data_IF_082359681793
#
_entry.id   IF_082359681793
#
_cell.length_a   1.000
_cell.length_b   1.000
_cell.length_c   1.000
_cell.angle_alpha   90.00
_cell.angle_beta   90.00
_cell.angle_gamma   90.00
#
_symmetry.space_group_name_H-M   'P 1'
#
loop_
_entity.id
_entity.type
_entity.pdbx_description
1 polymer ?
#
# COMPACT_ATOMS: atom_id res chain seq x y z
N UNK A 1 -1.06 21.75 -8.85
CA UNK A 1 0.22 21.62 -9.86
C UNK A 1 0.25 20.30 -10.15
N UNK A 2 0.34 19.63 -11.17
CA UNK A 2 0.81 18.51 -11.59
C UNK A 2 2.44 17.87 -11.09
N UNK A 3 2.21 17.11 -10.44
CA UNK A 3 3.69 16.51 -10.11
C UNK A 3 3.95 15.05 -10.71
N UNK A 4 5.39 15.04 -11.63
CA UNK A 4 5.98 13.39 -12.47
C UNK A 4 6.21 13.02 -11.25
N UNK A 5 6.14 11.95 -11.68
CA UNK A 5 6.63 10.54 -10.88
C UNK A 5 8.04 10.70 -11.09
N UNK A 6 9.20 10.47 -10.61
CA UNK A 6 10.34 10.56 -10.60
C UNK A 6 10.82 9.01 -10.21
N UNK A 7 10.43 8.24 -8.98
CA UNK A 7 10.62 7.61 -8.28
C UNK A 7 9.51 6.92 -7.32
N UNK A 8 9.24 5.47 -7.64
CA UNK A 8 8.28 4.63 -6.97
C UNK A 8 8.84 3.51 -6.22
N UNK A 9 8.33 3.34 -4.82
CA UNK A 9 8.51 2.44 -4.08
C UNK A 9 7.26 1.15 -4.22
N UNK A 10 7.60 0.01 -4.39
CA UNK A 10 6.39 -0.78 -4.98
C UNK A 10 6.93 -1.39 -3.80
N UNK A 11 5.69 -2.42 -3.03
CA UNK A 11 5.65 -3.73 -2.29
C UNK A 11 4.62 -3.94 -1.75
N UNK A 12 4.05 -5.25 -2.95
CA UNK A 12 2.82 -5.64 -3.25
C UNK A 12 2.78 -7.24 -3.69
N UNK A 13 1.84 -7.56 -2.73
CA UNK A 13 0.95 -8.91 -2.59
C UNK A 13 0.77 -9.48 -3.57
N UNK A 14 -0.15 -9.05 -4.47
CA UNK A 14 -1.12 -9.13 -5.78
C UNK A 14 0.09 -8.82 -6.32
N UNK A 15 0.39 -9.79 -8.01
CA UNK A 15 1.52 -9.16 -9.14
C UNK A 15 0.13 -9.05 -10.69
N UNK A 16 -1.13 -9.37 -10.59
CA UNK A 16 -1.62 -9.22 -11.43
C UNK A 16 -1.58 -7.93 -12.18
N UNK A 17 -1.74 -7.52 -13.10
CA UNK A 17 -1.61 -5.91 -13.86
C UNK A 17 -0.62 -4.86 -13.55
N UNK A 18 0.27 -5.56 -12.46
CA UNK A 18 1.77 -4.73 -12.53
C UNK A 18 2.27 -4.33 -13.00
N UNK A 19 3.11 -5.57 -14.15
CA UNK A 19 3.80 -5.91 -15.35
C UNK A 19 3.47 -4.60 -16.43
N UNK A 20 2.44 -4.20 -16.57
CA UNK A 20 1.68 -2.92 -17.82
C UNK A 20 2.34 -1.53 -16.92
N UNK A 21 1.99 -1.66 -15.54
CA UNK A 21 2.28 -0.42 -14.81
C UNK A 21 4.27 -0.27 -14.89
N UNK A 22 4.82 -1.16 -14.77
CA UNK A 22 6.38 -1.32 -14.38
C UNK A 22 6.78 -0.60 -15.64
N UNK A 23 6.26 -1.00 -16.39
CA UNK A 23 6.89 -0.96 -17.91
C UNK A 23 6.88 0.55 -18.19
N UNK A 24 5.24 0.86 -18.04
CA UNK A 24 5.02 2.52 -18.28
C UNK A 24 6.39 3.34 -17.40
N UNK A 25 5.91 2.87 -16.01
CA UNK A 25 7.11 3.60 -14.94
C UNK A 25 8.49 3.35 -15.99
N UNK A 26 8.79 2.61 -16.20
CA UNK A 26 10.44 2.67 -16.60
C UNK A 26 10.75 3.38 -17.76
N UNK A 27 9.68 3.39 -19.16
CA UNK A 27 9.75 4.00 -20.00
C UNK A 27 9.56 5.78 -19.56
N UNK A 28 9.07 6.04 -18.61
CA UNK A 28 9.62 7.56 -18.13
C UNK A 28 10.59 7.36 -17.27
N UNK A 29 11.52 6.54 -17.00
CA UNK A 29 12.79 6.63 -16.91
C UNK A 29 12.36 6.73 -14.82
N UNK A 30 11.30 6.07 -14.40
CA UNK A 30 11.43 6.23 -12.95
C UNK A 30 12.52 5.04 -12.59
N UNK A 31 12.70 6.21 -10.97
CA UNK A 31 13.74 4.64 -10.43
C UNK A 31 12.60 4.11 -9.78
N UNK A 32 12.94 2.49 -9.74
CA UNK A 32 11.91 1.42 -9.05
C UNK A 32 12.77 1.21 -7.84
N UNK A 33 11.81 1.34 -6.79
CA UNK A 33 12.60 0.40 -5.28
C UNK A 33 11.58 -0.37 -5.00
N UNK A 34 11.65 -1.68 -4.96
CA UNK A 34 11.15 -2.43 -4.60
C UNK A 34 12.42 -3.92 -2.76
N UNK A 35 11.61 -4.82 -2.73
CA UNK A 35 11.97 -5.63 -1.78
C UNK A 35 11.41 -7.15 -2.41
N UNK A 36 12.41 -8.16 -2.01
CA UNK A 36 11.83 -9.43 -1.79
C UNK A 36 11.14 -9.96 -3.65
N UNK A 37 9.66 -10.29 -3.18
CA UNK A 37 9.44 -10.83 -4.57
C UNK A 37 8.75 -10.00 -5.64
N UNK A 38 8.72 -8.67 -4.99
CA UNK A 38 7.98 -7.93 -5.82
C UNK A 38 9.49 -6.97 -6.68
N UNK A 39 10.49 -7.22 -6.33
CA UNK A 39 11.87 -6.82 -7.01
C UNK A 39 12.12 -7.66 -7.87
N UNK A 40 11.82 -9.16 -7.64
CA UNK A 40 12.30 -10.13 -8.20
C UNK A 40 11.19 -10.01 -9.76
N UNK A 41 9.76 -9.99 -9.25
CA UNK A 41 9.25 -10.13 -10.73
C UNK A 41 9.52 -8.81 -11.55
N UNK A 42 10.05 -7.49 -11.02
CA UNK A 42 10.67 -6.30 -11.96
C UNK A 42 11.39 -6.56 -12.64
N UNK A 43 12.93 -7.26 -11.84
CA UNK A 43 13.94 -7.53 -12.44
C UNK A 43 13.56 -8.93 -13.83
N UNK A 44 12.40 -9.40 -13.63
CA UNK A 44 12.30 -10.83 -14.60
C UNK A 44 12.01 -10.38 -15.66
N UNK A 45 11.28 -9.00 -15.49
CA UNK A 45 10.88 -8.19 -16.59
C UNK A 45 11.73 -7.17 -17.37
N UNK A 46 13.42 -7.71 -17.12
CA UNK A 46 14.39 -6.76 -17.87
C UNK A 46 14.62 -5.27 -17.27
N UNK A 47 14.10 -5.04 -16.44
CA UNK A 47 13.55 -4.07 -15.64
C UNK A 47 14.60 -3.64 -14.19
N UNK A 48 15.44 -2.47 -14.43
CA UNK A 48 16.09 -2.28 -13.35
C UNK A 48 15.31 -1.92 -12.01
N UNK A 49 15.64 -2.53 -10.83
CA UNK A 49 15.24 -2.18 -9.82
C UNK A 49 16.23 -2.15 -8.76
N UNK A 50 16.20 -0.81 -7.77
CA UNK A 50 16.73 -0.87 -6.57
C UNK A 50 16.37 -1.61 -5.42
N UNK A 51 17.11 -2.23 -4.39
CA UNK A 51 16.71 -3.01 -3.28
C UNK A 51 16.54 -1.86 -1.95
N UNK A 52 15.34 -1.89 -1.60
CA UNK A 52 15.12 -1.29 -0.20
C UNK A 52 16.38 -1.70 0.96
N UNK A 53 16.92 -2.76 0.98
CA UNK A 53 18.05 -3.58 1.94
C UNK A 53 19.41 -2.29 1.42
N UNK A 54 19.31 -2.05 0.46
CA UNK A 54 20.27 -1.40 -0.07
C UNK A 54 20.64 0.00 0.47
N UNK A 55 19.29 0.83 0.43
CA UNK A 55 19.28 1.99 1.32
C UNK A 55 19.31 2.14 2.37
N UNK A 56 18.37 1.37 2.78
CA UNK A 56 18.31 1.03 4.71
C UNK A 56 19.69 0.35 4.96
N UNK A 57 20.06 -0.26 4.55
CA UNK A 57 21.70 -0.83 5.14
C UNK A 57 21.19 -1.85 6.21
N UNK A 58 19.93 -2.07 6.08
CA UNK A 58 19.40 -3.40 7.37
C UNK A 58 18.86 -4.87 6.36
N UNK A 59 19.31 -5.77 7.02
CA UNK A 59 18.46 -6.98 6.10
C UNK A 59 17.24 -7.10 6.68
N UNK A 60 16.79 -8.06 5.81
CA UNK A 60 15.50 -8.54 6.57
C UNK A 60 15.65 -9.38 7.75
N UNK A 61 15.19 -8.83 8.81
CA UNK A 61 15.05 -9.65 9.93
C UNK A 61 13.90 -9.65 10.70
N UNK A 62 13.94 -11.04 11.88
CA UNK A 62 12.31 -11.18 12.04
C UNK A 62 11.55 -11.37 11.14
N UNK A 63 11.73 -12.31 10.35
CA UNK A 63 10.69 -12.93 9.47
C UNK A 63 10.53 -11.72 8.57
N UNK A 64 11.15 -10.99 8.21
CA UNK A 64 10.49 -9.60 7.10
C UNK A 64 9.24 -8.39 8.55
N UNK A 65 8.97 -8.88 9.46
CA UNK A 65 8.24 -8.00 10.07
C UNK A 65 8.44 -6.52 10.16
N UNK A 66 9.86 -5.90 10.07
CA UNK A 66 10.26 -4.82 10.09
C UNK A 66 10.80 -4.26 8.76
N UNK A 67 10.69 -5.02 7.70
CA UNK A 67 11.36 -4.51 6.63
C UNK A 67 11.93 -3.31 5.73
N UNK A 68 10.54 -2.61 6.16
CA UNK A 68 10.41 -1.28 5.28
C UNK A 68 10.17 -0.06 7.17
N UNK A 69 10.19 -0.31 7.91
CA UNK A 69 9.44 0.15 8.76
C UNK A 69 11.40 1.06 9.51
N UNK A 70 11.62 2.32 8.40
CA UNK A 70 13.09 2.70 8.52
C UNK A 70 13.03 4.08 8.00
N UNK A 71 13.44 4.98 8.67
CA UNK A 71 13.57 6.46 8.63
C UNK A 71 13.85 6.45 7.04
N UNK A 72 14.87 6.18 6.28
CA UNK A 72 14.72 6.25 4.85
C UNK A 72 14.14 6.11 3.90
N UNK A 73 12.90 5.07 4.54
CA UNK A 73 11.57 4.46 3.42
C UNK A 73 10.65 5.85 3.90
N UNK A 74 10.27 5.80 5.11
CA UNK A 74 9.45 6.90 5.64
C UNK A 74 9.71 7.95 5.43
N UNK A 75 10.54 9.07 5.69
CA UNK A 75 11.76 10.09 5.46
C UNK A 75 11.08 10.85 4.00
N UNK A 76 11.88 9.81 3.09
CA UNK A 76 11.18 9.62 1.48
C UNK A 76 9.74 9.91 1.16
N UNK A 77 8.93 9.52 1.37
CA UNK A 77 7.28 9.49 1.49
C UNK A 77 7.02 10.51 2.25
N UNK A 78 7.34 11.01 3.55
CA UNK A 78 7.06 12.34 4.25
C UNK A 78 7.70 13.55 4.30
N UNK A 79 8.60 13.25 3.52
CA UNK A 79 8.97 15.13 3.67
C UNK A 79 8.52 15.97 2.98
N UNK A 80 8.21 17.25 3.69
CA UNK A 80 7.57 18.37 3.00
C UNK A 80 8.64 18.84 2.28
N UNK A 81 8.22 18.86 0.99
CA UNK A 81 9.01 19.42 -0.19
C UNK A 81 9.41 20.88 -0.42
N UNK A 82 8.10 21.54 0.23
CA UNK A 82 8.40 23.08 0.24
C UNK A 82 9.02 23.47 1.49
N UNK A 83 9.46 22.39 2.20
CA UNK A 83 9.92 23.18 3.69
C UNK A 83 11.84 22.71 3.64
N UNK A 84 12.35 24.25 3.59
CA UNK A 84 13.60 23.72 3.06
C UNK A 84 14.56 23.30 3.84
N UNK A 85 13.84 23.09 5.36
CA UNK A 85 14.65 22.03 6.46
C UNK A 85 14.39 20.75 6.30
N UNK A 86 13.09 19.86 6.00
CA UNK A 86 13.21 18.63 5.80
C UNK A 86 14.04 18.47 4.60
N UNK A 87 13.97 19.39 3.63
CA UNK A 87 15.41 19.18 2.48
C UNK A 87 16.80 19.03 2.94
N UNK A 88 17.04 19.73 3.61
CA UNK A 88 18.23 19.91 4.03
C UNK A 88 18.76 18.24 5.06
N UNK A 89 17.47 17.95 5.37
CA UNK A 89 17.61 16.54 6.24
C UNK A 89 17.83 15.73 5.14
N UNK A 90 16.77 15.48 4.11
CA UNK A 90 17.03 14.16 3.42
C UNK A 90 18.38 14.23 2.53
N UNK A 91 19.06 15.39 2.51
CA UNK A 91 20.08 15.34 1.72
C UNK A 91 21.23 15.05 2.64
N UNK A 92 21.26 15.35 3.69
CA UNK A 92 22.22 15.13 4.78
C UNK A 92 22.19 13.53 5.11
N UNK A 93 21.03 13.19 4.93
CA UNK A 93 21.03 11.43 5.35
C UNK A 93 20.98 10.68 4.26
N UNK A 94 21.04 11.47 3.03
CA UNK A 94 20.90 10.36 1.63
C UNK A 94 19.27 9.71 1.62
N UNK A 95 18.68 10.44 2.28
CA UNK A 95 17.04 9.76 2.18
C UNK A 95 16.84 9.69 0.56
N UNK A 96 16.29 8.69 0.19
CA UNK A 96 15.88 9.07 -1.33
C UNK A 96 14.00 9.47 -1.15
N UNK A 97 13.56 10.42 -2.32
CA UNK A 97 11.88 10.70 -1.86
C UNK A 97 11.49 9.66 -3.27
N UNK A 98 10.15 9.94 -2.71
CA UNK A 98 8.85 8.69 -3.53
C UNK A 98 8.02 9.48 -3.72
N UNK A 99 7.60 9.37 -5.02
CA UNK A 99 6.50 10.39 -6.02
C UNK A 99 5.36 9.42 -5.90
N UNK A 100 5.73 7.95 -6.12
CA UNK A 100 4.37 6.57 -5.58
C UNK A 100 4.91 5.99 -5.03
N UNK A 101 4.10 5.69 -4.17
CA UNK A 101 3.95 4.85 -3.26
C UNK A 101 2.96 3.55 -3.53
N UNK A 102 3.25 2.25 -4.19
CA UNK A 102 2.03 1.28 -4.51
C UNK A 102 2.53 0.38 -3.72
N UNK A 103 1.10 -0.24 -2.51
CA UNK A 103 1.24 -1.00 -1.31
C UNK A 103 0.15 -2.07 -1.55
N UNK A 104 -0.21 -3.45 -1.47
CA UNK A 104 -0.91 -3.93 -1.30
C UNK A 104 -1.04 -4.83 -0.08
N UNK A 105 -2.28 -4.96 0.77
CA UNK A 105 -2.13 -5.53 2.14
C UNK A 105 -2.45 -7.08 1.66
N UNK A 106 -1.87 -7.90 2.79
CA UNK A 106 -2.02 -8.98 2.79
C UNK A 106 -3.52 -9.43 2.94
N UNK A 107 -3.95 -10.65 2.65
CA UNK A 107 -5.71 -11.31 2.39
C UNK A 107 -6.09 -11.31 3.87
N UNK A 108 -6.17 -10.76 4.86
CA UNK A 108 -6.48 -10.89 6.08
C UNK A 108 -7.95 -11.80 6.18
N UNK A 109 -8.92 -11.24 5.52
CA UNK A 109 -10.24 -11.82 5.50
C UNK A 109 -9.84 -13.14 4.79
N UNK A 110 -9.11 -13.71 3.79
CA UNK A 110 -8.98 -14.64 3.23
C UNK A 110 -8.23 -15.85 4.46
N UNK A 111 -7.41 -15.32 4.58
CA UNK A 111 -6.67 -16.43 5.45
C UNK A 111 -7.27 -16.63 6.64
N UNK A 112 -8.24 -16.05 7.20
CA UNK A 112 -9.38 -16.23 8.61
C UNK A 112 -10.48 -17.14 8.06
N UNK A 113 -10.88 -17.32 6.53
CA UNK A 113 -11.60 -17.89 5.83
C UNK A 113 -11.41 -19.14 5.76
N UNK A 114 -9.63 -19.43 5.13
CA UNK A 114 -8.89 -20.37 4.80
C UNK A 114 -8.98 -21.31 6.10
N UNK A 115 -9.56 -20.69 7.59
CA UNK A 115 -9.23 -21.69 8.53
C UNK A 115 -8.02 -21.92 9.05
N UNK A 116 -7.34 -21.16 9.03
CA UNK A 116 -5.69 -20.97 10.07
C UNK A 116 -6.21 -21.30 10.93
N UNK A 117 -5.11 -21.63 12.02
CA UNK A 117 -4.39 -21.66 13.32
C UNK A 117 -4.57 -19.50 13.44
N UNK A 118 -4.92 -19.35 14.93
CA UNK A 118 -4.66 -18.12 15.38
C UNK A 118 -3.50 -17.83 15.11
N UNK A 119 -2.54 -18.13 15.65
CA UNK A 119 -1.05 -18.21 15.16
C UNK A 119 -0.51 -17.47 13.86
N UNK A 120 -1.28 -18.31 12.75
CA UNK A 120 -1.22 -18.19 11.33
C UNK A 120 -1.93 -16.16 11.10
N UNK A 121 -3.03 -16.39 11.59
CA UNK A 121 -3.90 -15.20 11.14
C UNK A 121 -3.14 -14.20 12.24
N UNK A 122 -2.16 -14.04 13.35
CA UNK A 122 -1.67 -13.01 13.72
C UNK A 122 -0.75 -13.07 12.98
N UNK A 123 0.30 -13.69 12.85
CA UNK A 123 1.65 -13.36 11.46
C UNK A 123 1.39 -12.73 10.32
N UNK A 124 -0.06 -12.44 9.97
CA UNK A 124 -0.71 -12.17 8.50
C UNK A 124 -1.07 -10.50 8.74
N UNK A 125 -0.83 -10.55 10.39
CA UNK A 125 -1.18 -8.93 10.62
C UNK A 125 0.09 -8.01 9.70
N UNK A 126 -0.30 -6.98 8.49
CA UNK A 126 0.76 -6.25 8.34
C UNK A 126 0.41 -4.94 8.97
N UNK A 127 1.93 -4.84 9.78
CA UNK A 127 2.24 -3.48 9.78
C UNK A 127 3.05 -2.67 9.18
N UNK A 128 3.28 -3.44 8.31
CA UNK A 128 4.46 -2.44 7.20
C UNK A 128 3.44 -1.76 6.16
N UNK A 129 2.98 -2.45 5.42
CA UNK A 129 1.75 -1.98 4.46
C UNK A 129 0.87 -0.87 4.86
N UNK A 130 0.39 -1.36 5.94
CA UNK A 130 -1.02 -0.39 6.84
C UNK A 130 -0.29 1.41 6.90
N UNK A 131 1.31 0.59 7.45
CA UNK A 131 2.25 2.08 8.01
C UNK A 131 2.56 2.66 6.63
N UNK A 132 2.96 2.37 5.21
CA UNK A 132 3.37 2.55 4.06
C UNK A 132 2.11 3.10 3.12
N UNK A 133 0.70 2.92 3.51
CA UNK A 133 -0.15 2.96 3.21
C UNK A 133 -0.58 4.43 3.46
N UNK A 134 -0.71 4.65 4.96
CA UNK A 134 -1.54 5.89 5.67
C UNK A 134 0.07 6.98 5.37
N UNK A 135 1.08 6.48 5.63
CA UNK A 135 2.33 7.63 4.88
C UNK A 135 2.24 8.35 3.66
N UNK A 136 1.72 7.40 2.80
CA UNK A 136 1.25 7.99 1.57
C UNK A 136 0.62 9.28 1.33
N UNK A 137 -1.01 8.05 1.98
CA UNK A 137 -1.98 9.35 1.97
C UNK A 137 -1.75 10.04 2.49
N UNK A 138 -0.82 10.31 3.77
CA UNK A 138 -0.93 11.50 4.47
C UNK A 138 -0.14 12.46 3.60
N UNK A 139 0.75 12.31 2.70
CA UNK A 139 1.80 13.51 2.03
C UNK A 139 1.04 13.37 0.67
N UNK A 140 0.30 13.12 0.23
CA UNK A 140 -0.32 13.54 -0.79
C UNK A 140 -0.10 14.41 -1.75
N UNK A 141 0.10 15.51 -0.99
CA UNK A 141 0.73 16.75 -1.74
C UNK A 141 1.71 16.69 -2.76
N UNK A 142 2.68 15.78 -2.11
CA UNK A 142 4.15 15.37 -2.99
C UNK A 142 3.94 13.55 -3.61
N UNK A 143 3.31 12.55 -2.83
CA UNK A 143 3.26 11.17 -2.81
C UNK A 143 2.01 10.85 -3.68
N UNK A 144 2.15 9.96 -4.74
CA UNK A 144 0.93 9.07 -4.82
C UNK A 144 0.87 8.02 -3.88
N UNK A 145 -0.27 7.45 -3.69
CA UNK A 145 -0.56 6.31 -2.88
C UNK A 145 -1.67 5.73 -3.53
N UNK A 146 -1.13 3.99 -3.91
CA UNK A 146 -2.24 3.01 -4.70
C UNK A 146 -2.63 2.03 -3.59
N UNK A 147 -3.24 1.95 -2.50
CA UNK A 147 -3.42 1.03 -1.86
C UNK A 147 -4.18 -0.16 -2.28
N UNK A 148 -4.62 -0.72 -3.50
CA UNK A 148 -4.91 -2.02 -3.73
C UNK A 148 -5.31 -2.05 -5.00
N UNK A 149 -4.72 -3.08 -5.75
CA UNK A 149 -4.71 -3.88 -6.99
C UNK A 149 -6.06 -3.11 -7.80
N UNK A 150 -6.94 -3.06 -7.75
CA UNK A 150 -8.56 -2.90 -7.92
C UNK A 150 -8.25 -1.36 -8.06
N UNK A 151 -7.15 -0.87 -8.03
CA UNK A 151 -6.63 1.10 -8.58
C UNK A 151 -5.54 1.24 -9.57
N UNK A 152 -5.19 -0.24 -10.00
CA UNK A 152 -4.22 -0.08 -11.10
C UNK A 152 -4.41 0.20 -11.95
N UNK A 153 -5.79 -0.18 -12.77
CA UNK A 153 -6.40 0.60 -14.17
C UNK A 153 -6.55 1.60 -14.07
N UNK A 154 -6.84 2.11 -13.23
CA UNK A 154 -7.05 3.85 -12.95
C UNK A 154 -6.51 4.78 -12.74
N UNK A 155 -5.17 4.14 -11.80
CA UNK A 155 -3.79 4.90 -11.93
C UNK A 155 -2.98 5.34 -13.30
N UNK A 156 -2.85 3.77 -13.77
CA UNK A 156 -2.28 3.66 -15.75
C UNK A 156 -2.83 4.51 -16.28
N UNK A 157 -4.08 4.63 -16.35
CA UNK A 157 -4.52 5.84 -17.05
C UNK A 157 -4.39 7.20 -17.01
N UNK A 158 -4.48 7.48 -15.14
CA UNK A 158 -4.23 8.65 -15.05
C UNK A 158 -3.01 9.19 -15.27
N UNK A 159 -1.57 8.29 -15.09
CA UNK A 159 -0.12 8.51 -15.35
C UNK A 159 0.20 8.52 -17.04
N UNK A 160 -0.59 7.63 -17.73
CA UNK A 160 -0.43 7.69 -19.16
C UNK A 160 -1.37 9.35 -19.76
N UNK A 161 -2.67 9.77 -18.86
CA UNK A 161 -2.89 11.03 -19.84
C UNK A 161 -2.46 11.96 -19.37
N UNK A 162 -1.35 12.11 -17.60
CA UNK A 162 -0.96 12.77 -17.84
C UNK A 162 0.66 12.83 -17.66
N UNK A 163 0.72 12.15 -18.96
CA UNK A 163 2.50 12.22 -19.60
C UNK A 163 3.72 12.05 -18.30
N UNK A 164 2.77 11.17 -17.60
CA UNK A 164 3.97 10.92 -16.26
C UNK A 164 3.64 11.86 -15.13
N UNK A 165 2.65 12.37 -15.36
CA UNK A 165 2.34 13.41 -14.07
C UNK A 165 0.74 12.94 -13.48
N UNK A 166 0.86 13.13 -12.34
CA UNK A 166 -0.53 13.44 -11.79
C UNK A 166 -0.66 15.28 -10.55
N UNK A 167 -2.22 15.23 -11.11
CA UNK A 167 -2.61 16.05 -10.16
C UNK A 167 -2.94 16.06 -8.68
N UNK A 168 -2.77 17.20 -8.13
CA UNK A 168 -3.51 17.40 -7.33
C UNK A 168 -4.63 16.36 -6.91
N UNK A 169 -5.77 17.02 -7.42
CA UNK A 169 -7.02 15.96 -7.45
C UNK A 169 -6.96 14.42 -7.45
N UNK A 170 -6.30 14.14 -8.47
CA UNK A 170 -5.74 12.89 -8.56
C UNK A 170 -5.33 12.27 -7.04
N UNK A 171 -4.26 12.43 -6.62
CA UNK A 171 -3.72 12.05 -5.29
C UNK A 171 -4.77 12.17 -4.32
N UNK A 172 -5.33 13.11 -4.17
CA UNK A 172 -5.77 13.44 -3.31
C UNK A 172 -7.52 12.75 -3.18
N UNK A 173 -7.83 11.99 -4.54
CA UNK A 173 -9.09 11.03 -4.38
C UNK A 173 -8.47 9.54 -3.92
N UNK A 174 -6.67 9.42 -4.30
CA UNK A 174 -6.43 7.97 -4.23
C UNK A 174 -5.90 7.86 -2.48
N UNK A 175 -5.58 9.17 -1.80
CA UNK A 175 -5.43 8.83 -0.53
C UNK A 175 -6.38 8.87 0.21
N UNK A 176 -7.85 9.67 -0.12
CA UNK A 176 -8.90 9.15 0.28
C UNK A 176 -9.21 7.64 0.03
N UNK A 177 -9.41 7.24 -1.08
CA UNK A 177 -9.46 5.92 -0.84
C UNK A 177 -8.23 4.38 -0.38
N UNK A 178 -7.19 5.11 -0.31
CA UNK A 178 -6.17 4.53 0.93
C UNK A 178 -6.54 4.44 2.08
N UNK A 179 -7.17 5.87 2.82
CA UNK A 179 -7.47 5.54 4.05
C UNK A 179 -8.53 4.71 4.13
N UNK A 180 -9.35 4.54 3.16
CA UNK A 180 -10.75 3.23 3.52
C UNK A 180 -10.37 1.97 3.33
N UNK A 181 -9.09 1.77 2.35
CA UNK A 181 -8.77 0.58 2.90
C UNK A 181 -7.85 0.53 4.55
N UNK A 182 -7.42 1.26 4.71
CA UNK A 182 -6.41 0.92 6.31
C UNK A 182 -7.94 0.82 7.31
N UNK A 183 -8.58 1.30 7.00
CA UNK A 183 -10.26 1.44 7.52
C UNK A 183 -10.86 0.29 7.73
N UNK A 184 -10.69 -0.45 6.19
CA UNK A 184 -11.43 -1.51 6.27
C UNK A 184 -10.78 -2.89 7.11
N UNK A 185 -9.25 -2.71 6.48
CA UNK A 185 -8.48 -3.51 7.40
C UNK A 185 -8.51 -3.43 8.72
N UNK A 186 -8.40 -2.74 9.36
CA UNK A 186 -8.50 -2.62 10.89
C UNK A 186 -9.53 -3.03 11.63
N UNK A 187 -10.98 -2.93 10.76
CA UNK A 187 -12.01 -2.84 10.80
C UNK A 187 -12.08 -4.91 10.91
N UNK A 188 -11.86 -5.31 10.46
CA UNK A 188 -11.84 -7.06 10.29
C UNK A 188 -10.68 -7.66 11.07
N UNK A 189 -9.79 -7.09 11.08
CA UNK A 189 -9.05 -7.19 12.63
C UNK A 189 -9.56 -7.23 14.24
N UNK A 190 -10.24 -6.12 14.32
CA UNK A 190 -10.83 -5.70 15.04
C UNK A 190 -11.90 -7.05 15.77
N UNK A 191 -12.61 -7.02 14.25
CA UNK A 191 -13.73 -7.87 14.62
C UNK A 191 -13.62 -9.41 14.66
N UNK A 192 -12.71 -10.00 14.32
CA UNK A 192 -12.12 -11.14 14.31
C UNK A 192 -11.74 -11.51 16.09
N UNK A 193 -10.93 -10.29 16.52
CA UNK A 193 -10.71 -10.22 18.23
C UNK A 193 -11.64 -10.33 18.92
N UNK A 194 -12.99 -9.33 18.30
CA UNK A 194 -13.79 -9.57 18.96
C UNK A 194 -14.78 -11.03 19.12
N UNK A 195 -13.90 -11.64 18.25
CA UNK A 195 -14.89 -13.00 17.96
C UNK A 195 -16.41 -12.94 17.03
N UNK A 196 -16.28 -11.53 16.46
CA UNK A 196 -17.71 -11.08 15.30
C UNK A 196 -17.37 -12.04 14.38
N UNK A 197 -18.91 -12.42 14.56
CA UNK A 197 -19.22 -12.75 13.06
C UNK A 197 -20.59 -12.41 11.83
N UNK A 198 -20.05 -12.38 10.54
CA UNK A 198 -20.95 -11.93 9.83
C UNK A 198 -21.83 -13.18 9.59
N UNK A 199 -23.47 -12.91 10.07
CA UNK A 199 -24.17 -13.79 9.91
C UNK A 199 -24.96 -13.27 8.41
N UNK A 200 -25.23 -14.01 7.87
CA UNK A 200 -26.95 -13.94 6.82
C UNK A 200 -28.29 -13.71 7.23
N UNK A 201 -29.05 -13.22 7.33
CA UNK A 201 -30.60 -13.16 7.65
C UNK A 201 -31.20 -13.53 6.64
N UNK A 202 -32.55 -13.89 6.84
CA UNK A 202 -33.28 -14.36 6.04
C UNK A 202 -33.77 -12.78 5.05
N UNK A 203 -33.86 -12.07 5.60
CA UNK A 203 -34.12 -10.66 5.25
C UNK A 203 -33.13 -9.65 6.19
N UNK A 204 -33.57 -7.84 5.66
CA UNK A 204 -33.36 -7.11 6.33
C UNK A 204 -35.05 -6.69 7.16
N UNK A 205 -35.42 -5.58 7.37
CA UNK A 205 -36.57 -5.24 7.58
C UNK A 205 -38.06 -5.50 7.06
N UNK A 206 -37.47 -5.29 5.13
CA UNK A 206 -38.72 -6.28 4.47
C UNK A 206 -37.91 -7.54 3.77
N UNK A 207 -38.91 -8.28 3.16
CA UNK A 207 -37.96 -9.70 2.29
C UNK A 207 -37.34 -9.27 0.89
N UNK A 208 -37.90 -8.08 0.48
CA UNK A 208 -36.94 -7.67 -0.84
C UNK A 208 -35.64 -7.26 -0.26
N UNK A 209 -35.09 -6.72 1.04
CA UNK A 209 -34.43 -6.31 1.77
C UNK A 209 -32.94 -7.56 1.68
N UNK A 210 -31.69 -6.97 1.56
CA UNK A 210 -30.68 -8.02 2.16
C UNK A 210 -30.87 -8.00 4.09
N UNK A 211 -30.55 -8.61 4.66
CA UNK A 211 -29.81 -8.76 6.24
C UNK A 211 -28.72 -9.45 6.25
N UNK A 212 -28.40 -8.65 7.55
CA UNK A 212 -26.68 -9.28 7.70
C UNK A 212 -26.62 -8.63 9.37
N UNK A 213 -26.04 -9.75 10.32
CA UNK A 213 -26.02 -9.60 11.67
C UNK A 213 -24.44 -9.80 12.17
N UNK A 214 -23.69 -8.85 12.18
CA UNK A 214 -22.02 -8.51 12.83
C UNK A 214 -22.39 -8.71 14.00
N UNK A 215 -21.48 -9.59 15.05
CA UNK A 215 -21.40 -9.64 16.09
C UNK A 215 -21.26 -11.16 16.40
N UNK A 216 -21.09 -10.92 17.99
CA UNK A 216 -21.04 -12.98 18.51
C UNK A 216 -22.27 -13.87 19.05
N UNK A 217 -22.86 -14.25 17.93
CA UNK A 217 -24.24 -14.88 18.67
C UNK A 217 -23.97 -15.46 19.88
N UNK A 218 -23.09 -15.92 20.03
CA UNK A 218 -22.76 -17.33 21.08
C UNK A 218 -22.75 -15.97 22.50
N UNK A 219 -22.25 -14.93 22.88
CA UNK A 219 -22.51 -13.69 23.51
C UNK A 219 -23.91 -13.70 23.83
N UNK A 220 -24.85 -14.20 23.50
CA UNK A 220 -26.13 -13.19 23.38
C UNK A 220 -27.41 -14.56 24.20
#
# INVERSE_FOLDING_TARGET
MNSPIQSALISVFYKDGLDEIVKALHQKNVTLYSTGGTRKFIEDLGIPCVAVEDITGYPSILGGRVKTLHPKVFGGILARRELAQDMEEIAQYEIPLYDLVMVDLYPFAETVAAGGTEEDIIEKIDIGGVSLIRAGAKNHAHTTIIAHKNEYSSFLKAFQAGDGSLSLVQRKSFAGRAFAVTAEYDGMIADWFAGNKTYTLRYGENPHQKGYFLGNLDSI
#
